data_IF_167002691704
#
_entry.id   IF_167002691704
#
_cell.length_a   1.000
_cell.length_b   1.000
_cell.length_c   1.000
_cell.angle_alpha   90.00
_cell.angle_beta   90.00
_cell.angle_gamma   90.00
#
_symmetry.space_group_name_H-M   'P 1'
#
loop_
_entity.id
_entity.type
_entity.pdbx_description
1 polymer ?
#
# COMPACT_ATOMS: atom_id res chain seq x y z
N UNK A 1 -13.85 -4.77 22.76
CA UNK A 1 -13.99 -5.77 22.13
C UNK A 1 -12.67 -5.94 20.83
N UNK A 2 -12.23 -7.28 20.53
CA UNK A 2 -11.50 -7.14 19.51
C UNK A 2 -12.26 -7.12 18.19
N UNK A 3 -11.73 -6.65 17.04
CA UNK A 3 -12.63 -6.44 15.73
C UNK A 3 -11.24 -6.96 14.62
N UNK A 4 -11.94 -8.36 13.72
CA UNK A 4 -10.66 -7.87 12.78
C UNK A 4 -11.39 -7.33 11.41
N UNK A 5 -10.89 -6.06 10.77
CA UNK A 5 -11.88 -5.52 10.21
C UNK A 5 -10.89 -5.59 8.32
N UNK A 6 -11.22 -5.86 7.20
CA UNK A 6 -10.80 -5.79 6.38
C UNK A 6 -10.47 -4.31 5.62
N UNK A 7 -9.24 -4.50 5.35
CA UNK A 7 -9.31 -3.29 4.46
C UNK A 7 -8.69 -3.02 3.48
N UNK A 8 -8.58 -2.45 2.64
CA UNK A 8 -8.37 -2.45 0.96
C UNK A 8 -7.62 -0.68 0.61
N UNK A 9 -6.99 -0.81 0.01
CA UNK A 9 -5.96 0.27 -0.06
C UNK A 9 -5.51 0.28 -1.52
N UNK A 10 -5.70 1.54 -2.30
CA UNK A 10 -5.68 1.65 -3.52
C UNK A 10 -4.22 3.26 -3.71
N UNK A 11 -2.95 2.97 -4.28
CA UNK A 11 -2.47 4.21 -4.30
C UNK A 11 -1.67 4.14 -5.80
N UNK A 12 -0.55 5.13 -6.16
CA UNK A 12 0.67 5.39 -6.97
C UNK A 12 1.62 5.90 -6.36
N UNK A 13 2.84 5.26 -6.97
CA UNK A 13 3.55 6.08 -6.72
C UNK A 13 5.07 6.11 -7.69
N UNK A 14 5.63 7.19 -7.57
CA UNK A 14 6.88 6.62 -8.50
C UNK A 14 8.27 7.04 -7.69
N UNK A 15 9.15 5.68 -8.06
CA UNK A 15 10.65 5.69 -7.99
C UNK A 15 11.68 5.17 -9.08
N UNK A 16 12.38 5.09 -8.22
CA UNK A 16 13.37 4.51 -9.59
C UNK A 16 14.01 3.40 -9.19
N UNK A 17 14.07 2.24 -10.54
CA UNK A 17 13.99 1.00 -10.62
C UNK A 17 15.67 0.82 -11.15
N UNK A 18 16.13 -0.43 -11.63
CA UNK A 18 16.35 -1.20 -12.45
C UNK A 18 15.85 -1.62 -13.61
N UNK A 19 14.36 -2.02 -13.93
CA UNK A 19 13.32 -1.97 -14.89
C UNK A 19 12.03 -2.47 -13.87
N UNK A 20 11.37 -2.92 -14.75
CA UNK A 20 10.12 -3.06 -14.49
C UNK A 20 9.50 -4.07 -13.62
N UNK A 21 10.25 -5.05 -13.25
CA UNK A 21 10.24 -6.32 -12.50
C UNK A 21 10.82 -5.38 -10.90
N UNK A 22 11.70 -4.78 -11.14
CA UNK A 22 12.44 -4.42 -10.12
C UNK A 22 12.00 -3.20 -9.56
N UNK A 23 10.48 -2.38 -10.16
CA UNK A 23 10.10 -1.98 -9.94
C UNK A 23 8.76 -1.95 -9.13
N UNK A 24 7.73 -3.31 -9.47
CA UNK A 24 6.94 -4.31 -8.95
C UNK A 24 7.39 -4.77 -7.60
N UNK A 25 8.41 -5.47 -7.76
CA UNK A 25 9.52 -5.72 -6.49
C UNK A 25 9.75 -5.06 -5.59
N UNK A 26 9.89 -3.54 -5.64
CA UNK A 26 10.46 -2.70 -4.76
C UNK A 26 8.75 -2.40 -3.98
N UNK A 27 7.69 -2.02 -4.79
CA UNK A 27 6.38 -1.34 -4.17
C UNK A 27 5.92 -2.81 -3.00
N UNK A 28 6.08 -3.86 -4.00
CA UNK A 28 5.82 -5.19 -2.93
C UNK A 28 6.12 -5.12 -1.27
N UNK A 29 7.61 -5.11 -1.91
CA UNK A 29 8.91 -5.53 -0.41
C UNK A 29 8.38 -4.22 0.49
N UNK A 30 8.26 -3.41 -0.20
CA UNK A 30 8.32 -1.33 0.93
C UNK A 30 6.77 -2.04 1.38
N UNK A 31 5.78 -2.18 0.60
CA UNK A 31 4.40 -2.23 1.67
C UNK A 31 4.57 -3.20 2.18
N UNK A 32 4.76 -4.28 2.45
CA UNK A 32 5.10 -6.06 3.17
C UNK A 32 6.23 -5.39 4.30
N UNK A 33 7.09 -4.46 4.06
CA UNK A 33 8.02 -3.99 5.24
C UNK A 33 6.84 -3.08 6.27
N UNK A 34 6.38 -2.62 5.98
CA UNK A 34 5.09 -1.30 6.42
C UNK A 34 4.11 -2.01 7.10
N UNK A 35 3.77 -3.28 6.32
CA UNK A 35 2.20 -4.48 6.65
C UNK A 35 2.19 -5.50 6.43
N UNK A 36 2.88 -6.11 7.14
CA UNK A 36 3.68 -7.49 7.45
C UNK A 36 2.64 -8.89 6.81
N UNK A 37 1.22 -8.26 7.56
CA UNK A 37 0.09 -8.97 7.63
C UNK A 37 -0.89 -8.10 6.73
N UNK A 38 -0.60 -7.88 5.53
CA UNK A 38 -1.33 -7.75 4.13
C UNK A 38 -1.09 -8.99 3.49
N UNK A 39 -2.43 -9.43 3.49
CA UNK A 39 -2.81 -10.68 2.68
C UNK A 39 -2.49 -10.70 1.22
N UNK A 40 -2.62 -9.46 0.52
CA UNK A 40 -1.95 -9.12 -1.12
C UNK A 40 -1.40 -7.77 -0.94
N UNK A 41 -0.82 -7.76 -2.03
CA UNK A 41 0.20 -6.21 -2.73
C UNK A 41 -0.39 -6.75 -4.27
N UNK A 42 -1.28 -6.24 -4.47
CA UNK A 42 -1.02 -6.55 -6.43
C UNK A 42 -0.76 -4.87 -7.14
N UNK A 43 0.50 -5.27 -7.69
CA UNK A 43 0.47 -4.39 -8.90
C UNK A 43 -0.54 -4.32 -9.90
N UNK A 44 -1.20 -3.34 -10.37
CA UNK A 44 -2.05 -3.32 -11.29
C UNK A 44 -1.76 -2.08 -12.43
N UNK A 45 -0.35 -1.91 -12.37
CA UNK A 45 -0.29 -0.63 -13.61
C UNK A 45 1.53 -0.24 -13.46
N UNK A 46 2.06 -0.53 -14.45
CA UNK A 46 3.87 -0.08 -14.60
C UNK A 46 3.89 0.85 -15.59
N UNK A 47 4.26 2.26 -16.01
CA UNK A 47 4.54 2.45 -16.83
C UNK A 47 5.56 3.18 -16.29
N UNK A 48 7.02 3.66 -18.03
CA UNK A 48 8.39 4.42 -16.83
C UNK A 48 7.65 5.34 -17.39
N UNK A 49 8.09 6.48 -17.01
CA UNK A 49 8.13 7.93 -16.68
C UNK A 49 8.65 8.94 -17.39
N UNK A 50 10.06 8.25 -17.99
CA UNK A 50 11.07 8.58 -19.01
C UNK A 50 11.07 8.29 -20.11
N UNK A 51 11.21 8.38 -21.41
CA UNK A 51 11.39 7.81 -22.49
C UNK A 51 13.36 7.13 -22.43
N UNK A 52 13.71 8.12 -22.01
CA UNK A 52 15.36 7.78 -22.37
C UNK A 52 15.80 6.84 -21.64
N UNK A 53 16.38 5.27 -22.08
CA UNK A 53 16.78 4.36 -21.20
C UNK A 53 17.98 4.67 -20.69
N UNK A 54 17.85 4.27 -19.60
CA UNK A 54 19.13 4.75 -18.63
C UNK A 54 19.31 3.38 -17.79
N UNK A 55 20.15 3.09 -17.17
CA UNK A 55 20.59 1.88 -16.19
C UNK A 55 19.92 1.88 -14.63
N UNK A 56 19.22 2.96 -14.71
CA UNK A 56 17.92 3.40 -13.86
C UNK A 56 17.02 4.11 -14.42
N UNK A 57 15.66 4.12 -14.42
CA UNK A 57 14.83 4.30 -15.07
C UNK A 57 13.37 5.11 -13.66
N UNK A 58 13.00 5.73 -14.11
CA UNK A 58 11.80 5.88 -13.32
C UNK A 58 10.63 5.28 -13.85
N UNK A 59 9.76 5.13 -12.63
CA UNK A 59 8.79 4.13 -12.91
C UNK A 59 7.57 4.80 -12.42
N UNK A 60 6.33 4.63 -12.59
CA UNK A 60 4.87 5.38 -12.05
C UNK A 60 4.16 3.34 -11.85
N UNK A 61 4.08 3.09 -10.75
CA UNK A 61 3.73 2.18 -10.33
C UNK A 61 2.26 2.51 -9.67
N UNK A 62 1.59 1.85 -9.97
CA UNK A 62 -0.08 1.71 -9.56
C UNK A 62 -0.31 0.23 -8.88
N UNK A 63 -1.02 0.48 -7.42
CA UNK A 63 -0.91 -0.91 -7.06
C UNK A 63 -2.10 -0.97 -6.02
N UNK A 64 -2.81 -1.91 -5.58
CA UNK A 64 -3.68 -2.44 -4.87
C UNK A 64 -3.34 -3.39 -3.50
N UNK A 65 -3.76 -2.93 -2.44
CA UNK A 65 -3.08 -4.05 -1.06
C UNK A 65 -4.37 -3.92 -0.21
N UNK A 66 -4.58 -5.24 0.45
CA UNK A 66 -5.58 -5.86 1.15
C UNK A 66 -5.33 -6.63 2.33
N UNK A 67 -5.75 -6.70 3.24
CA UNK A 67 -5.71 -7.63 4.62
C UNK A 67 -6.67 -6.64 5.23
N UNK A 68 -6.60 -7.50 6.86
CA UNK A 68 -7.27 -7.91 8.11
C UNK A 68 -6.46 -6.97 9.18
N UNK A 69 -6.88 -5.87 9.44
CA UNK A 69 -6.36 -5.02 10.82
C UNK A 69 -7.32 -5.39 11.98
N UNK A 70 -6.72 -5.78 13.06
CA UNK A 70 -7.23 -6.09 14.56
C UNK A 70 -6.98 -5.16 15.21
N UNK A 71 -8.40 -4.34 15.73
CA UNK A 71 -8.09 -3.23 16.31
C UNK A 71 -9.56 -3.75 18.22
N UNK A 72 -9.07 -2.82 18.76
CA UNK A 72 -9.82 -2.80 19.84
C UNK A 72 -11.00 -1.29 19.81
N UNK A 73 -12.40 -2.09 19.70
CA UNK A 73 -13.40 -0.96 19.98
C UNK A 73 -14.10 -1.35 20.87
N UNK A 74 -15.57 -0.10 21.01
CA UNK A 74 -16.86 -0.88 21.36
C UNK A 74 -17.82 -0.99 20.69
N UNK A 75 -17.84 -0.23 19.76
CA UNK A 75 -18.73 -0.86 18.70
C UNK A 75 -18.36 -1.06 17.49
N UNK A 76 -18.82 -1.82 16.11
CA UNK A 76 -18.36 -2.18 15.06
C UNK A 76 -17.75 -0.94 14.00
N UNK A 77 -18.80 0.50 14.22
CA UNK A 77 -18.38 1.81 13.54
C UNK A 77 -16.85 2.05 13.82
N UNK A 78 -16.80 1.88 15.72
CA UNK A 78 -15.65 2.39 15.91
C UNK A 78 -14.67 1.92 15.44
N UNK A 79 -14.38 0.13 15.06
CA UNK A 79 -13.69 -0.39 14.59
C UNK A 79 -13.32 0.06 13.36
N UNK A 80 -14.02 0.09 12.15
CA UNK A 80 -14.00 0.86 10.89
C UNK A 80 -13.09 1.98 11.19
N UNK A 81 -13.52 2.86 11.81
CA UNK A 81 -12.70 4.11 12.10
C UNK A 81 -11.42 3.66 12.65
N UNK A 82 -11.58 3.17 13.49
CA UNK A 82 -9.71 2.77 14.19
C UNK A 82 -9.04 2.14 13.12
N UNK A 83 -9.58 1.41 12.22
CA UNK A 83 -8.75 0.34 11.45
C UNK A 83 -8.36 1.28 10.34
N UNK A 84 -9.20 2.26 9.60
CA UNK A 84 -8.61 3.13 8.90
C UNK A 84 -7.26 4.08 9.44
N UNK A 85 -7.57 4.21 10.45
CA UNK A 85 -6.59 5.11 11.42
C UNK A 85 -5.44 4.62 11.54
N UNK A 86 -5.38 3.44 11.88
CA UNK A 86 -4.16 2.49 12.13
C UNK A 86 -3.42 2.13 10.95
N UNK A 87 -4.26 1.73 9.37
CA UNK A 87 -3.86 1.99 8.10
C UNK A 87 -2.74 3.16 7.93
N UNK A 88 -3.56 4.70 8.14
CA UNK A 88 -2.83 5.78 7.78
C UNK A 88 -1.10 6.29 9.18
N UNK A 89 -1.94 6.08 9.65
CA UNK A 89 -0.81 5.92 11.33
C UNK A 89 0.59 5.19 10.80
N UNK A 90 0.19 4.08 10.24
CA UNK A 90 1.20 2.91 9.58
C UNK A 90 2.36 3.43 8.50
N UNK A 91 1.22 4.00 7.46
CA UNK A 91 2.07 4.64 6.29
C UNK A 91 2.41 5.91 6.34
N UNK A 92 2.18 7.08 7.27
CA UNK A 92 2.65 8.28 7.24
C UNK A 92 4.13 8.51 7.36
N UNK A 93 4.83 9.01 6.57
CA UNK A 93 6.13 9.62 6.75
C UNK A 93 6.32 8.59 5.31
N UNK A 94 5.60 7.70 4.72
CA UNK A 94 6.62 6.19 3.36
C UNK A 94 6.23 7.41 2.32
N UNK A 95 6.65 6.89 1.13
CA UNK A 95 6.19 7.19 -0.26
C UNK A 95 4.51 6.70 -0.67
N UNK A 96 4.37 5.30 0.97
CA UNK A 96 2.81 5.34 -0.02
C UNK A 96 1.77 5.86 1.19
N UNK A 97 2.23 7.02 1.92
CA UNK A 97 1.08 7.79 2.90
C UNK A 97 -0.14 8.03 2.42
N UNK A 98 0.02 8.32 0.64
CA UNK A 98 -1.37 8.96 -0.04
C UNK A 98 -2.00 7.47 -0.43
N UNK A 99 -2.04 6.32 0.31
CA UNK A 99 -2.93 5.45 -0.17
C UNK A 99 -4.17 5.84 0.50
N UNK A 100 -4.99 5.74 -0.45
CA UNK A 100 -6.68 5.99 -0.23
C UNK A 100 -6.78 4.65 0.41
N UNK A 101 -7.09 4.25 1.48
CA UNK A 101 -7.92 3.18 1.96
C UNK A 101 -9.48 2.85 2.22
N UNK A 102 -10.19 2.02 2.48
CA UNK A 102 -11.66 1.79 2.33
C UNK A 102 -11.60 0.44 3.20
N UNK A 103 -13.23 0.24 3.68
CA UNK A 103 -13.37 -0.39 4.37
C UNK A 103 -14.80 -1.51 3.42
N UNK A 104 -14.69 -2.38 2.52
CA UNK A 104 -15.48 -3.03 1.90
C UNK A 104 -16.61 -3.25 2.38
#
# INVERSE_FOLDING_TARGET
>A
MRYEVAVRGFGGVELAAYGLADAEHQVEKEIRALWPAAAAVEVTDVARVDEASRIVEEFRVRYRVRGLVAVEADTQADARKAALRTMRDRFIGSRFERITWEVP
#
